data_IF_593381474489
#
_entry.id   IF_593381474489
#
_cell.length_a   1.000
_cell.length_b   1.000
_cell.length_c   1.000
_cell.angle_alpha   90.00
_cell.angle_beta   90.00
_cell.angle_gamma   90.00
#
_symmetry.space_group_name_H-M   'P 1'
#
loop_
_entity.id
_entity.type
_entity.pdbx_description
1 polymer ?
#
# COMPACT_ATOMS: atom_id res chain seq x y z
N UNK A 1 -0.29 8.45 10.89
CA UNK A 1 0.10 7.45 9.89
C UNK A 1 1.56 7.85 9.06
N UNK A 2 2.38 7.13 9.82
CA UNK A 2 4.09 7.42 9.25
C UNK A 2 4.37 7.13 8.27
N UNK A 3 4.35 7.23 7.00
CA UNK A 3 4.43 7.24 5.62
C UNK A 3 6.41 6.56 5.52
N UNK A 4 6.81 5.71 6.22
CA UNK A 4 8.17 5.52 5.87
C UNK A 4 8.32 4.95 4.03
N UNK A 5 9.19 6.24 3.24
CA UNK A 5 9.65 6.29 2.15
C UNK A 5 11.11 6.15 1.94
N UNK A 6 11.55 5.13 1.45
CA UNK A 6 13.08 5.32 1.06
C UNK A 6 13.30 5.40 -0.29
N UNK A 7 13.84 6.85 -0.17
CA UNK A 7 13.74 7.07 -1.67
C UNK A 7 15.53 7.32 -2.11
N UNK A 8 15.92 5.92 -2.47
CA UNK A 8 17.03 5.75 -3.16
C UNK A 8 16.73 6.16 -4.57
N UNK A 9 17.73 6.92 -4.70
CA UNK A 9 17.71 8.03 -6.09
C UNK A 9 18.07 7.52 -6.79
N UNK A 10 19.03 5.98 -7.05
CA UNK A 10 19.38 5.51 -7.70
C UNK A 10 19.80 3.98 -8.32
N UNK A 11 18.64 3.73 -8.92
CA UNK A 11 18.36 2.37 -9.74
C UNK A 11 17.31 2.12 -10.67
N UNK A 12 16.86 1.81 -11.52
CA UNK A 12 15.61 1.27 -12.84
C UNK A 12 14.70 2.14 -12.62
N UNK A 13 14.19 2.04 -14.24
CA UNK A 13 13.68 2.58 -14.83
C UNK A 13 11.63 1.97 -14.44
N UNK A 14 11.90 1.39 -12.97
CA UNK A 14 10.61 0.85 -13.06
C UNK A 14 10.34 1.44 -11.71
N UNK A 15 9.54 2.75 -11.60
CA UNK A 15 9.06 3.16 -10.23
C UNK A 15 8.38 2.18 -9.64
N UNK A 16 8.70 0.96 -8.94
CA UNK A 16 7.35 0.60 -7.86
C UNK A 16 7.42 1.38 -6.42
N UNK A 17 7.12 1.04 -5.99
CA UNK A 17 6.90 2.12 -4.26
C UNK A 17 6.15 0.73 -3.40
N UNK A 18 6.97 0.89 -2.25
CA UNK A 18 6.17 -0.10 -0.71
C UNK A 18 5.67 0.81 0.29
N UNK A 19 4.53 0.62 0.46
CA UNK A 19 4.24 1.59 1.24
C UNK A 19 3.39 0.57 2.38
N UNK A 20 3.80 0.64 3.28
CA UNK A 20 3.46 0.40 5.05
C UNK A 20 2.12 0.57 5.46
N UNK A 21 1.13 -0.15 6.25
CA UNK A 21 0.40 0.93 7.02
C UNK A 21 0.63 -0.15 8.29
N UNK A 22 0.94 0.64 9.37
CA UNK A 22 1.17 0.11 11.11
C UNK A 22 0.43 0.70 11.85
N UNK A 23 0.26 -0.30 12.90
CA UNK A 23 -0.58 0.50 13.99
C UNK A 23 -0.81 -0.78 15.27
N UNK A 24 -1.50 -0.19 16.26
CA UNK A 24 -2.39 -1.29 17.31
C UNK A 24 -3.31 -2.41 16.21
N UNK A 25 -3.46 -3.37 17.45
CA UNK A 25 -4.95 -3.50 16.89
C UNK A 25 -5.72 -2.55 17.21
N UNK A 26 -7.06 -2.73 16.01
CA UNK A 26 -8.52 -2.03 15.87
C UNK A 26 -7.99 -0.46 15.19
N UNK A 27 -7.22 -0.39 15.08
CA UNK A 27 -6.51 1.09 14.57
C UNK A 27 -6.45 1.04 13.31
N UNK A 28 -7.72 0.77 12.75
CA UNK A 28 -8.18 0.76 11.05
C UNK A 28 -7.13 0.28 10.03
N UNK A 29 -6.23 0.02 10.04
CA UNK A 29 -5.15 -0.38 9.50
C UNK A 29 -5.94 -1.50 8.46
N UNK A 30 -6.88 -2.46 8.11
CA UNK A 30 -7.55 -3.03 7.25
C UNK A 30 -8.29 -2.17 6.50
N UNK A 31 -8.87 -1.30 7.18
CA UNK A 31 -10.17 -0.04 6.62
C UNK A 31 -9.43 1.14 5.73
N UNK A 32 -7.99 0.98 5.98
CA UNK A 32 -7.48 1.64 5.42
C UNK A 32 -6.97 1.12 3.45
N UNK A 33 -6.75 -0.37 4.26
CA UNK A 33 -6.21 -0.80 2.85
C UNK A 33 -7.08 -1.38 1.88
N UNK A 34 -8.31 -1.59 2.31
CA UNK A 34 -9.48 -1.70 1.41
C UNK A 34 -9.89 -0.81 1.10
N UNK A 35 -9.66 0.75 1.69
CA UNK A 35 -10.30 1.80 0.75
C UNK A 35 -9.27 2.45 0.02
N UNK A 36 -7.77 1.72 0.27
CA UNK A 36 -7.02 1.59 -1.23
C UNK A 36 -6.95 1.62 -2.63
N UNK A 37 -7.57 -0.25 -2.04
CA UNK A 37 -7.65 -1.27 -2.91
C UNK A 37 -9.02 -0.60 -3.93
N UNK A 38 -10.01 -0.05 -3.28
CA UNK A 38 -11.37 0.58 -3.79
C UNK A 38 -11.22 1.88 -4.78
N UNK A 39 -9.97 2.65 -4.46
CA UNK A 39 -9.76 3.75 -5.28
C UNK A 39 -8.63 3.23 -6.21
N UNK A 40 -8.03 1.87 -6.05
CA UNK A 40 -7.66 1.68 -7.61
C UNK A 40 -8.00 1.12 -8.40
N UNK A 41 -9.50 0.04 -7.92
CA UNK A 41 -10.32 -0.94 -8.60
C UNK A 41 -10.71 0.47 -9.28
N UNK A 42 -11.26 1.96 -8.84
CA UNK A 42 -11.98 3.09 -9.82
C UNK A 42 -11.51 3.28 -10.92
N UNK A 43 -9.80 3.54 -10.50
CA UNK A 43 -8.96 3.66 -11.69
C UNK A 43 -8.69 2.51 -12.33
N UNK A 44 -9.44 1.63 -12.32
CA UNK A 44 -8.99 0.54 -13.35
C UNK A 44 -7.70 -0.10 -13.27
N UNK A 45 -6.59 0.03 -12.16
CA UNK A 45 -5.30 -0.60 -11.92
C UNK A 45 -6.06 -2.32 -11.43
N UNK A 46 -4.57 -2.76 -12.13
CA UNK A 46 -5.11 -4.09 -11.71
C UNK A 46 -4.32 -4.57 -10.34
N UNK A 47 -5.01 -5.08 -9.33
CA UNK A 47 -4.75 -5.12 -7.77
C UNK A 47 -5.10 -6.55 -7.47
N UNK A 48 -4.60 -7.38 -6.75
CA UNK A 48 -3.91 -8.26 -5.99
C UNK A 48 -4.23 -8.09 -4.33
N UNK A 49 -4.65 -9.00 -3.62
CA UNK A 49 -5.08 -8.66 -1.79
C UNK A 49 -4.44 -10.29 -1.74
N UNK A 50 -3.30 -10.58 -0.96
CA UNK A 50 -2.89 -11.40 -0.16
C UNK A 50 -2.97 -11.67 1.82
N UNK A 51 -3.38 -12.68 1.99
CA UNK A 51 -3.51 -13.08 3.41
C UNK A 51 -3.14 -14.15 3.81
N UNK A 52 -2.07 -14.13 4.66
CA UNK A 52 -1.69 -15.36 5.63
C UNK A 52 -2.69 -16.76 5.76
N UNK A 53 -2.07 -17.63 5.58
CA UNK A 53 -2.93 -18.90 6.05
C UNK A 53 -3.13 -18.78 7.50
#
# INVERSE_FOLDING_TARGET
MVVFSEDHIQETRRRGRIEVICGSMFSGKTEELIRRLKRAKFARQRVEIFKPA
#
